data_IF_618120469032
#
_entry.id   IF_618120469032
#
_cell.length_a   1.000
_cell.length_b   1.000
_cell.length_c   1.000
_cell.angle_alpha   90.00
_cell.angle_beta   90.00
_cell.angle_gamma   90.00
#
_symmetry.space_group_name_H-M   'P 1'
#
loop_
_entity.id
_entity.type
_entity.pdbx_description
1 polymer ?
#
# COMPACT_ATOMS: atom_id res chain seq x y z
N UNK A 1 -30.71 6.33 31.12
CA UNK A 1 -30.06 5.49 30.26
C UNK A 1 -29.49 6.30 29.10
N UNK A 2 -27.74 5.93 28.84
CA UNK A 2 -27.74 6.45 27.75
C UNK A 2 -27.25 5.49 26.76
N UNK A 3 -27.72 4.67 25.84
CA UNK A 3 -27.08 3.81 24.77
C UNK A 3 -26.34 4.29 24.14
N UNK A 4 -25.24 3.52 24.36
CA UNK A 4 -24.11 3.51 23.73
C UNK A 4 -23.72 1.98 22.88
N UNK A 5 -24.43 1.82 21.79
CA UNK A 5 -24.35 0.67 20.68
C UNK A 5 -24.15 1.27 19.79
N UNK A 6 -23.06 1.16 18.63
CA UNK A 6 -23.21 1.65 17.43
C UNK A 6 -22.38 2.03 16.49
N UNK A 7 -21.02 1.97 17.47
CA UNK A 7 -19.43 1.69 16.45
C UNK A 7 -19.19 0.95 16.32
N UNK A 8 -19.47 -0.05 17.09
CA UNK A 8 -18.53 -1.70 17.69
C UNK A 8 -18.79 -2.39 16.33
N UNK A 9 -20.07 -2.44 15.35
CA UNK A 9 -20.04 -3.66 14.24
C UNK A 9 -19.69 -3.03 12.94
N UNK A 10 -18.94 -1.64 12.93
CA UNK A 10 -18.89 -1.54 10.93
C UNK A 10 -17.15 -2.06 11.50
N UNK A 11 -16.59 -1.47 12.63
CA UNK A 11 -14.74 -1.89 12.08
C UNK A 11 -14.53 -3.18 12.02
N UNK A 12 -15.28 -4.00 12.83
CA UNK A 12 -15.51 -6.03 12.37
C UNK A 12 -15.40 -6.43 10.94
N UNK A 13 -16.69 -6.04 10.42
CA UNK A 13 -16.82 -6.31 9.22
C UNK A 13 -15.66 -5.92 8.19
N UNK A 14 -15.02 -4.22 8.97
CA UNK A 14 -14.01 -4.37 7.76
C UNK A 14 -12.30 -4.94 8.02
N UNK A 15 -12.49 -5.83 9.15
CA UNK A 15 -11.06 -6.12 9.55
C UNK A 15 -11.90 -7.96 9.60
N UNK A 16 -12.31 -8.13 8.71
CA UNK A 16 -12.93 -9.21 7.99
C UNK A 16 -12.20 -9.50 7.16
N UNK A 17 -10.50 -9.85 7.08
CA UNK A 17 -9.49 -10.31 6.03
C UNK A 17 -10.06 -11.51 5.19
N UNK A 18 -11.16 -12.19 5.34
CA UNK A 18 -11.55 -12.85 4.98
C UNK A 18 -12.37 -13.23 3.27
N UNK A 19 -12.65 -11.76 3.52
CA UNK A 19 -13.91 -11.65 2.80
C UNK A 19 -13.06 -10.83 1.51
N UNK A 20 -12.14 -9.81 1.60
CA UNK A 20 -11.67 -8.92 0.71
C UNK A 20 -10.43 -9.60 0.11
N UNK A 21 -11.22 -10.61 -0.88
CA UNK A 21 -10.23 -11.78 -1.84
C UNK A 21 -9.51 -10.90 -2.53
N UNK A 22 -8.05 -10.85 -2.90
CA UNK A 22 -7.00 -10.84 -2.91
C UNK A 22 -6.82 -8.97 -4.02
N UNK A 23 -7.28 -9.05 -5.37
CA UNK A 23 -7.48 -7.80 -5.92
C UNK A 23 -7.92 -6.46 -5.25
N UNK A 24 -9.12 -6.44 -4.62
CA UNK A 24 -9.63 -4.76 -4.19
C UNK A 24 -8.27 -4.65 -2.86
N UNK A 25 -8.04 -5.14 -2.00
CA UNK A 25 -7.15 -4.74 -1.05
C UNK A 25 -6.04 -4.16 -1.76
N UNK A 26 -5.18 -4.71 -2.46
CA UNK A 26 -4.40 -4.56 -3.08
C UNK A 26 -4.52 -3.31 -3.59
N UNK A 27 -5.17 -3.05 -4.59
CA UNK A 27 -5.56 -1.45 -4.93
C UNK A 27 -5.79 -0.58 -3.69
N UNK A 28 -6.64 -1.12 -2.93
CA UNK A 28 -6.57 0.12 -2.55
C UNK A 28 -5.32 0.13 -1.56
N UNK A 29 -4.64 -0.26 -0.77
CA UNK A 29 -3.29 -0.47 -0.52
C UNK A 29 -2.40 0.73 -1.09
N UNK A 30 -2.28 0.06 -2.72
CA UNK A 30 -1.88 1.39 -3.54
C UNK A 30 -2.53 2.81 -3.56
N UNK A 31 -3.13 2.69 -3.55
CA UNK A 31 -4.06 4.57 -3.67
C UNK A 31 -3.72 4.91 -2.54
N UNK A 32 -3.59 4.24 -1.19
CA UNK A 32 -2.90 5.20 0.37
C UNK A 32 -1.85 5.01 -0.10
N UNK A 33 -0.93 4.24 -0.31
CA UNK A 33 0.50 4.80 -0.29
C UNK A 33 1.07 5.20 -1.86
N UNK A 34 0.20 6.02 -2.60
CA UNK A 34 0.01 7.26 -3.34
C UNK A 34 -0.28 8.76 -2.69
N UNK A 35 -1.28 8.21 -2.33
CA UNK A 35 -1.69 9.47 -1.24
C UNK A 35 -0.75 10.03 0.10
N UNK A 36 -0.02 8.82 0.14
CA UNK A 36 1.25 9.27 1.47
C UNK A 36 2.15 9.80 0.45
N UNK A 37 2.93 9.40 -0.62
CA UNK A 37 3.84 9.99 -1.43
C UNK A 37 3.60 11.06 -1.71
N UNK A 38 2.17 11.91 -1.90
CA UNK A 38 1.96 13.06 -2.57
C UNK A 38 2.09 14.00 -1.26
N UNK A 39 1.38 13.81 -0.24
CA UNK A 39 1.56 14.47 1.13
C UNK A 39 2.93 14.47 1.63
N UNK A 40 4.07 13.34 1.52
CA UNK A 40 5.43 13.25 1.91
C UNK A 40 5.85 14.41 0.60
N UNK A 41 5.62 14.51 -0.13
CA UNK A 41 6.18 15.40 -1.45
C UNK A 41 6.21 16.63 -1.10
N UNK A 42 4.71 16.94 -0.79
CA UNK A 42 4.20 18.55 -0.09
C UNK A 42 5.19 18.96 0.57
N UNK A 43 5.18 18.20 1.93
CA UNK A 43 6.05 18.32 3.13
C UNK A 43 7.71 18.79 2.87
N UNK A 44 8.14 17.76 1.59
CA UNK A 44 9.55 18.06 1.32
C UNK A 44 10.16 19.46 0.58
N UNK A 45 9.35 20.09 0.08
CA UNK A 45 8.63 21.09 -0.94
C UNK A 45 9.16 22.06 -0.29
N UNK A 46 8.02 22.22 1.52
CA UNK A 46 7.74 23.39 2.06
C UNK A 46 9.34 23.36 3.00
N UNK A 47 9.99 22.20 3.58
CA UNK A 47 11.74 21.79 4.19
C UNK A 47 12.27 22.70 3.04
N UNK A 48 12.59 22.04 2.02
CA UNK A 48 13.31 22.74 0.95
C UNK A 48 13.29 24.05 0.81
N UNK A 49 12.26 24.49 0.58
CA UNK A 49 12.40 25.56 0.46
C UNK A 49 12.19 26.88 1.36
N UNK A 50 12.18 26.25 2.81
CA UNK A 50 12.60 26.61 4.16
C UNK A 50 13.97 27.04 4.72
N UNK A 51 14.90 25.72 3.98
CA UNK A 51 16.33 25.78 4.04
C UNK A 51 16.94 25.81 3.33
N UNK A 52 16.56 27.12 2.22
CA UNK A 52 17.79 26.54 1.09
C UNK A 52 17.83 28.51 0.98
N UNK A 53 19.16 28.37 2.32
CA UNK A 53 19.96 29.75 1.85
C UNK A 53 20.79 30.04 0.76
N UNK A 54 20.46 30.27 -0.54
CA UNK A 54 20.51 31.06 -1.55
C UNK A 54 20.53 29.85 -3.01
N UNK A 55 20.92 30.12 -4.13
CA UNK A 55 20.41 29.36 -5.34
C UNK A 55 20.99 28.35 -5.93
N UNK A 56 22.40 27.69 -5.29
CA UNK A 56 22.96 26.35 -5.18
C UNK A 56 22.05 25.02 -4.38
N UNK A 57 21.69 25.85 -2.89
CA UNK A 57 21.02 24.89 -2.20
C UNK A 57 19.41 24.50 -2.87
N UNK A 58 18.87 25.43 -3.07
CA UNK A 58 17.46 25.27 -3.96
C UNK A 58 17.66 24.74 -5.44
N UNK A 59 18.60 24.37 -5.96
CA UNK A 59 18.97 23.86 -7.51
C UNK A 59 19.45 21.79 -6.74
N UNK A 60 20.10 21.79 -5.85
CA UNK A 60 20.75 20.64 -5.38
C UNK A 60 19.10 20.47 -4.51
N UNK A 61 18.71 20.72 -4.24
CA UNK A 61 17.28 20.15 -3.29
C UNK A 61 16.11 19.79 -4.47
N UNK A 62 15.77 20.58 -5.52
CA UNK A 62 15.66 20.00 -6.81
C UNK A 62 15.88 19.13 -7.60
N UNK A 63 16.78 18.85 -7.45
CA UNK A 63 17.48 17.55 -8.06
C UNK A 63 17.18 16.36 -7.74
N UNK A 64 17.56 16.68 -5.88
CA UNK A 64 17.06 15.27 -5.16
C UNK A 64 16.04 15.37 -4.60
N UNK A 65 15.00 16.17 -4.55
CA UNK A 65 13.66 15.63 -4.59
C UNK A 65 13.25 14.87 -5.63
N UNK A 66 12.93 15.71 -6.95
CA UNK A 66 12.57 14.92 -8.17
C UNK A 66 12.87 13.77 -8.04
N UNK A 67 14.41 13.28 -7.89
CA UNK A 67 14.88 11.86 -7.69
C UNK A 67 14.06 10.75 -6.80
N UNK A 68 13.92 11.42 -5.69
CA UNK A 68 13.50 10.82 -4.36
C UNK A 68 11.93 10.94 -4.92
N UNK A 69 11.23 11.37 -5.26
CA UNK A 69 9.58 10.94 -6.19
C UNK A 69 9.56 10.10 -6.79
N UNK A 70 10.35 10.44 -7.76
CA UNK A 70 10.40 9.00 -8.76
C UNK A 70 10.29 7.75 -8.10
N UNK A 71 11.82 7.83 -7.05
CA UNK A 71 12.22 6.69 -7.15
C UNK A 71 10.83 5.80 -5.72
N UNK A 72 9.83 7.01 -5.07
CA UNK A 72 9.36 5.79 -3.98
C UNK A 72 7.82 5.91 -4.94
N UNK A 73 7.40 6.24 -5.96
CA UNK A 73 6.34 5.87 -7.19
C UNK A 73 6.87 4.68 -7.63
N UNK A 74 8.17 4.39 -7.99
CA UNK A 74 8.61 3.16 -8.72
C UNK A 74 8.24 1.80 -7.35
N UNK A 75 8.91 2.62 -6.10
CA UNK A 75 9.23 1.41 -4.94
C UNK A 75 7.71 1.04 -4.48
N UNK A 76 6.41 1.56 -4.67
CA UNK A 76 5.05 1.28 -4.17
C UNK A 76 4.68 0.61 -5.44
N UNK A 77 4.89 0.57 -6.57
CA UNK A 77 4.43 -0.28 -7.87
C UNK A 77 5.43 -1.62 -7.49
N UNK A 78 6.42 -1.40 -6.70
CA UNK A 78 7.36 -3.05 -6.65
C UNK A 78 6.77 -3.68 -5.34
N UNK A 79 6.32 -3.18 -4.79
CA UNK A 79 5.96 -3.53 -3.38
C UNK A 79 4.48 -4.11 -3.98
N UNK A 80 3.52 -3.42 -4.37
CA UNK A 80 2.23 -4.08 -4.50
C UNK A 80 2.39 -4.83 -5.71
N UNK A 81 3.03 -5.27 -6.63
CA UNK A 81 3.32 -5.99 -7.84
C UNK A 81 3.77 -7.44 -6.66
N UNK A 82 4.73 -7.46 -5.82
CA UNK A 82 5.44 -7.99 -4.90
C UNK A 82 4.22 -8.88 -4.14
N UNK A 83 3.15 -7.85 -3.25
CA UNK A 83 2.11 -8.59 -2.62
C UNK A 83 1.04 -9.58 -3.45
N UNK A 84 0.75 -8.64 -4.77
CA UNK A 84 0.38 -9.97 -5.54
C UNK A 84 0.88 -11.22 -6.02
N UNK A 85 2.24 -11.19 -6.53
CA UNK A 85 3.06 -12.34 -6.83
C UNK A 85 2.96 -13.16 -5.28
N UNK A 86 3.34 -12.87 -4.39
CA UNK A 86 2.96 -14.01 -2.99
C UNK A 86 1.57 -14.30 -2.99
N UNK A 87 0.69 -13.38 -3.11
CA UNK A 87 -0.53 -13.99 -3.01
C UNK A 87 -1.38 -14.91 -4.31
N UNK A 88 -0.91 -14.63 -5.28
CA UNK A 88 -0.69 -15.75 -6.49
C UNK A 88 -0.52 -17.09 -6.50
N UNK A 89 1.12 -16.88 -5.33
CA UNK A 89 1.50 -18.45 -4.78
C UNK A 89 0.73 -19.18 -4.03
N UNK A 90 -0.22 -18.29 -2.94
CA UNK A 90 -0.90 -19.28 -2.14
C UNK A 90 -2.07 -19.55 -2.48
N UNK A 91 -2.73 -18.87 -3.27
CA UNK A 91 -4.00 -19.30 -4.27
C UNK A 91 -3.45 -21.03 -4.65
N UNK A 92 -2.36 -20.47 -5.78
CA UNK A 92 -1.79 -21.94 -6.62
C UNK A 92 -1.72 -22.81 -5.82
N UNK A 93 -0.77 -22.65 -4.77
CA UNK A 93 -0.54 -23.98 -3.34
C UNK A 93 -2.02 -24.55 -2.78
N UNK A 94 -3.20 -23.77 -2.75
CA UNK A 94 -4.10 -23.90 -2.06
C UNK A 94 -5.00 -24.86 -3.04
N UNK A 95 -4.82 -24.38 -4.13
CA UNK A 95 -5.88 -25.60 -5.36
C UNK A 95 -5.04 -26.68 -5.55
N UNK A 96 -3.55 -26.59 -5.43
CA UNK A 96 -2.84 -27.98 -5.74
C UNK A 96 -3.41 -28.66 -4.88
N UNK A 97 -3.28 -27.97 -3.14
CA UNK A 97 -3.66 -29.02 -1.99
C UNK A 97 -4.96 -29.85 -2.28
N UNK A 98 -6.01 -28.95 -2.67
CA UNK A 98 -7.58 -29.42 -2.82
C UNK A 98 -7.48 -30.49 -3.84
N UNK A 99 -6.77 -30.53 -4.58
CA UNK A 99 -6.26 -31.34 -5.99
C UNK A 99 -6.22 -32.63 -5.73
N UNK A 100 -5.17 -32.37 -4.79
CA UNK A 100 -4.20 -34.20 -4.30
C UNK A 100 -5.03 -34.60 -2.76
N UNK A 101 -5.98 -33.66 -2.20
CA UNK A 101 -6.97 -34.80 -1.59
C UNK A 101 -8.54 -34.97 -1.97
N UNK A 102 -8.54 -34.58 -2.79
CA UNK A 102 -9.71 -35.58 -3.93
C UNK A 102 -8.89 -36.73 -4.86
N UNK A 103 -7.96 -36.62 -4.86
CA UNK A 103 -7.20 -37.70 -5.60
C UNK A 103 -7.08 -39.28 -4.36
N UNK A 104 -7.19 -38.94 -2.99
CA UNK A 104 -6.80 -39.66 -1.79
C UNK A 104 -8.23 -40.35 -1.66
N UNK A 105 -8.95 -39.57 -1.51
CA UNK A 105 -10.70 -39.95 -1.07
C UNK A 105 -11.48 -40.88 -2.10
N UNK A 106 -10.58 -41.14 -2.91
CA UNK A 106 -11.26 -42.29 -4.49
C UNK A 106 -10.62 -43.07 -4.42
#
# INVERSE_FOLDING_TARGET
MLNKQGNDFQLRNFFSFNKFITPSVITFMFNIGVLVIILMGISMIYEDLMRSDGFFGVLSSLWGGTWRLVLSLLFVRIATEFVMVVFDIRQNLREINNKTNYNKTN
#
